data_IF_177656225188
#
_entry.id   IF_177656225188
#
_cell.length_a   1.000
_cell.length_b   1.000
_cell.length_c   1.000
_cell.angle_alpha   90.00
_cell.angle_beta   90.00
_cell.angle_gamma   90.00
#
_symmetry.space_group_name_H-M   'P 1'
#
loop_
_entity.id
_entity.type
_entity.pdbx_description
1 polymer ?
#
# COMPACT_ATOMS: atom_id res chain seq x y z
N UNK A 1 -7.35 10.34 -6.82
CA UNK A 1 -8.42 11.10 -7.25
C UNK A 1 -9.48 11.75 -6.80
N UNK A 2 -10.62 11.33 -6.30
CA UNK A 2 -11.53 12.31 -5.73
C UNK A 2 -10.85 12.82 -4.60
N UNK A 3 -9.80 11.92 -3.71
CA UNK A 3 -9.66 12.43 -2.36
C UNK A 3 -8.13 13.43 -2.32
N UNK A 4 -7.94 13.72 -3.87
CA UNK A 4 -7.14 14.97 -3.89
C UNK A 4 -8.01 15.85 -4.12
N UNK A 5 -9.20 15.78 -4.98
CA UNK A 5 -9.98 17.27 -4.85
C UNK A 5 -10.38 17.72 -3.27
N UNK A 6 -11.35 16.66 -2.50
CA UNK A 6 -11.45 16.95 -1.14
C UNK A 6 -10.42 17.66 -0.77
N UNK A 7 -9.06 16.88 -0.38
CA UNK A 7 -7.81 17.86 0.40
C UNK A 7 -7.96 19.32 -0.27
N UNK A 8 -8.24 19.70 -1.45
CA UNK A 8 -7.81 20.92 -2.19
C UNK A 8 -9.47 21.27 -2.24
N UNK A 9 -10.50 20.81 -0.87
CA UNK A 9 -11.34 21.59 -0.13
C UNK A 9 -12.72 21.53 -1.26
N UNK A 10 -13.24 20.96 -2.00
CA UNK A 10 -13.96 20.12 -3.05
C UNK A 10 -15.26 19.55 -2.20
N UNK A 11 -16.27 19.72 -2.30
CA UNK A 11 -17.09 18.79 -1.79
C UNK A 11 -17.22 17.55 -2.36
N UNK A 12 -17.11 16.25 -1.57
CA UNK A 12 -17.31 15.14 -2.21
C UNK A 12 -18.62 15.13 -2.78
N UNK A 13 -19.62 15.10 -3.07
CA UNK A 13 -20.71 15.05 -3.72
C UNK A 13 -20.52 15.52 -5.29
N UNK A 14 -20.08 16.61 -5.06
CA UNK A 14 -19.80 17.51 -6.60
C UNK A 14 -18.37 16.19 -7.04
N UNK A 15 -17.39 16.27 -6.94
CA UNK A 15 -15.96 15.37 -6.99
C UNK A 15 -17.04 13.70 -7.57
N UNK A 16 -17.56 13.26 -6.48
CA UNK A 16 -18.14 11.99 -7.10
C UNK A 16 -18.96 12.01 -8.52
N UNK A 17 -20.12 13.24 -8.72
CA UNK A 17 -20.59 13.19 -10.35
C UNK A 17 -19.64 13.36 -10.80
N UNK A 18 -18.82 14.84 -10.71
CA UNK A 18 -17.95 14.94 -12.31
C UNK A 18 -17.20 13.85 -12.27
N UNK A 19 -16.47 13.02 -11.58
CA UNK A 19 -16.14 11.89 -11.85
C UNK A 19 -17.01 10.20 -11.83
N UNK A 20 -17.95 10.69 -11.96
CA UNK A 20 -19.01 9.50 -12.14
C UNK A 20 -18.79 8.34 -10.93
N UNK A 21 -18.90 8.36 -10.11
CA UNK A 21 -18.30 7.94 -9.10
C UNK A 21 -19.79 7.79 -8.34
N UNK A 22 -20.41 6.79 -7.60
CA UNK A 22 -21.48 6.99 -6.66
C UNK A 22 -20.39 6.90 -5.48
N UNK A 23 -21.58 7.96 -4.27
CA UNK A 23 -21.52 8.34 -3.32
C UNK A 23 -21.15 7.28 -2.23
N UNK A 24 -22.13 6.46 -1.96
CA UNK A 24 -22.07 5.24 -1.32
C UNK A 24 -20.92 4.33 -1.35
N UNK A 25 -20.13 4.46 -2.73
CA UNK A 25 -19.35 3.57 -3.23
C UNK A 25 -17.97 3.99 -2.70
N UNK A 26 -17.85 5.37 -2.50
CA UNK A 26 -16.73 5.90 -2.72
C UNK A 26 -16.31 5.85 -0.94
N UNK A 27 -17.42 6.25 -0.09
CA UNK A 27 -17.51 6.03 1.52
C UNK A 27 -17.21 4.62 1.65
N UNK A 28 -17.80 3.69 0.69
CA UNK A 28 -17.56 2.09 0.97
C UNK A 28 -16.08 1.85 0.89
N UNK A 29 -14.98 2.16 0.06
CA UNK A 29 -13.72 2.11 -0.39
C UNK A 29 -13.13 3.13 0.73
N UNK A 30 -13.64 4.21 0.96
CA UNK A 30 -12.91 4.78 2.43
C UNK A 30 -12.88 4.01 3.57
N UNK A 31 -14.10 3.67 3.70
CA UNK A 31 -14.17 2.48 5.20
C UNK A 31 -13.73 1.37 4.83
N UNK A 32 -13.23 0.64 3.40
CA UNK A 32 -13.08 -0.49 3.71
C UNK A 32 -12.13 -1.04 4.74
N UNK A 33 -12.14 -1.48 5.77
CA UNK A 33 -10.74 -2.42 6.65
C UNK A 33 -10.24 -2.67 5.71
N UNK A 34 -8.24 -1.94 5.96
CA UNK A 34 -6.87 -2.99 5.71
C UNK A 34 -7.65 -4.03 5.46
N UNK A 35 -7.44 -4.64 4.32
CA UNK A 35 -7.78 -6.67 4.30
C UNK A 35 -6.19 -6.81 5.26
N UNK A 36 -6.27 -7.73 5.94
CA UNK A 36 -5.23 -8.62 6.51
C UNK A 36 -3.77 -8.58 5.69
N UNK A 37 -4.26 -8.84 4.28
CA UNK A 37 -3.21 -9.08 2.78
C UNK A 37 -2.77 -7.96 2.89
N UNK A 38 -3.47 -6.83 3.25
CA UNK A 38 -3.06 -5.45 2.53
C UNK A 38 -1.87 -5.57 3.50
N UNK A 39 -2.16 -5.38 5.51
CA UNK A 39 -1.33 -5.16 6.16
C UNK A 39 0.20 -6.03 5.89
N UNK A 40 -0.15 -7.33 5.41
CA UNK A 40 0.61 -8.33 5.19
C UNK A 40 1.66 -7.81 4.31
N UNK A 41 1.62 -6.96 2.81
CA UNK A 41 1.97 -6.15 1.98
C UNK A 41 2.58 -5.04 2.67
N UNK A 42 2.13 -4.40 3.18
CA UNK A 42 2.65 -3.17 3.86
C UNK A 42 4.17 -3.49 4.82
N UNK A 43 3.72 -4.51 5.51
CA UNK A 43 4.64 -4.61 6.60
C UNK A 43 5.75 -5.61 5.76
N UNK A 44 5.84 -6.59 4.90
CA UNK A 44 6.93 -6.90 3.67
C UNK A 44 7.48 -5.83 3.34
N UNK A 45 6.90 -4.99 2.38
CA UNK A 45 7.40 -3.32 1.59
C UNK A 45 8.66 -3.20 2.98
N UNK A 46 7.82 -2.76 4.00
CA UNK A 46 8.50 -2.37 5.16
C UNK A 46 10.13 -2.90 5.80
N UNK A 47 9.95 -4.39 5.36
CA UNK A 47 11.18 -5.76 5.68
C UNK A 47 11.76 -5.64 4.43
N UNK A 48 11.43 -5.38 3.13
CA UNK A 48 12.21 -5.26 2.04
C UNK A 48 13.01 -4.01 1.98
N UNK A 49 12.35 -3.19 2.07
CA UNK A 49 13.51 -1.62 2.38
C UNK A 49 14.66 -1.64 3.61
N UNK A 50 14.42 -2.00 4.40
CA UNK A 50 15.24 -2.09 5.89
C UNK A 50 16.49 -3.25 5.15
N UNK A 51 16.30 -4.38 4.72
CA UNK A 51 17.13 -5.26 3.94
C UNK A 51 18.11 -4.45 2.92
N UNK A 52 16.93 -4.07 2.39
CA UNK A 52 18.02 -3.17 1.17
C UNK A 52 18.89 -2.21 1.51
N UNK A 53 18.17 -1.35 2.33
CA UNK A 53 19.10 -0.06 3.27
C UNK A 53 20.24 -0.63 4.12
N UNK A 54 20.09 -1.78 4.50
CA UNK A 54 21.05 -2.49 5.30
C UNK A 54 22.45 -3.18 4.39
N UNK A 55 21.94 -3.62 3.32
CA UNK A 55 22.58 -4.24 2.52
C UNK A 55 23.39 -2.28 1.78
N UNK A 56 23.38 -1.45 1.88
CA UNK A 56 24.02 -0.26 1.21
C UNK A 56 23.07 0.19 0.06
N UNK A 57 21.92 -0.85 -0.47
CA UNK A 57 21.93 -0.37 -2.01
C UNK A 57 22.31 -1.91 -2.88
N UNK A 58 22.90 -2.83 -2.19
CA UNK A 58 23.75 -3.59 -3.51
C UNK A 58 23.08 -4.77 -3.51
N UNK A 59 22.26 -5.37 -2.47
CA UNK A 59 20.95 -6.35 -2.61
C UNK A 59 19.99 -5.73 -3.35
N UNK A 60 20.32 -6.67 -4.57
CA UNK A 60 19.01 -6.47 -6.26
C UNK A 60 17.80 -7.72 -4.86
N UNK A 61 16.53 -7.94 -6.02
CA UNK A 61 15.26 -8.56 -5.82
C UNK A 61 15.82 -10.44 -5.26
N UNK A 62 17.26 -11.05 -5.98
CA UNK A 62 17.33 -12.08 -5.36
C UNK A 62 17.82 -12.74 -3.93
N UNK A 63 18.48 -11.19 -3.66
CA UNK A 63 19.43 -11.46 -2.56
C UNK A 63 18.31 -10.99 -1.10
N UNK A 64 17.65 -10.15 -2.17
CA UNK A 64 16.60 -9.42 -0.86
C UNK A 64 16.01 -10.70 -0.55
N UNK A 65 15.06 -11.39 -1.43
CA UNK A 65 14.29 -12.70 -1.19
C UNK A 65 15.23 -13.78 -0.74
N UNK A 66 16.27 -14.02 -0.78
CA UNK A 66 17.37 -15.10 0.42
C UNK A 66 17.04 -14.62 1.38
N UNK A 67 18.00 -13.26 1.90
CA UNK A 67 17.72 -13.36 3.33
C UNK A 67 16.27 -13.10 3.56
N UNK A 68 15.65 -12.70 3.48
CA UNK A 68 14.01 -12.87 3.85
C UNK A 68 13.53 -14.28 4.38
N UNK A 69 13.54 -14.77 3.19
CA UNK A 69 12.96 -16.61 3.27
C UNK A 69 14.40 -17.32 4.23
N UNK A 70 15.77 -17.55 3.77
CA UNK A 70 16.21 -18.49 4.58
C UNK A 70 16.99 -17.62 6.14
N UNK A 71 17.63 -16.42 5.26
CA UNK A 71 18.09 -15.64 6.76
C UNK A 71 17.13 -15.41 8.06
N UNK A 72 16.06 -15.01 7.63
CA UNK A 72 14.78 -13.83 8.49
C UNK A 72 13.63 -15.08 8.32
N UNK A 73 13.45 -16.57 7.33
CA UNK A 73 12.18 -17.02 7.74
C UNK A 73 10.95 -16.94 7.47
N UNK A 74 10.90 -15.49 6.38
CA UNK A 74 9.64 -14.96 6.16
C UNK A 74 9.62 -15.38 4.68
N UNK A 75 8.12 -16.09 5.40
CA UNK A 75 7.13 -16.75 3.97
C UNK A 75 6.97 -15.37 3.14
N UNK A 76 7.63 -15.42 2.19
CA UNK A 76 7.22 -14.48 0.87
C UNK A 76 6.01 -15.32 -0.66
N UNK A 77 5.35 -14.86 -0.56
CA UNK A 77 4.11 -15.57 -1.39
C UNK A 77 3.48 -14.55 -2.03
#
# INVERSE_FOLDING_TARGET
MIDTLVAAGFPVLTCCRLLGVSKPGYYRYLRRPTAPSQMRREWLTGLIREVHTASRGTYGYRRIHAELTMGMSVAVK
#
